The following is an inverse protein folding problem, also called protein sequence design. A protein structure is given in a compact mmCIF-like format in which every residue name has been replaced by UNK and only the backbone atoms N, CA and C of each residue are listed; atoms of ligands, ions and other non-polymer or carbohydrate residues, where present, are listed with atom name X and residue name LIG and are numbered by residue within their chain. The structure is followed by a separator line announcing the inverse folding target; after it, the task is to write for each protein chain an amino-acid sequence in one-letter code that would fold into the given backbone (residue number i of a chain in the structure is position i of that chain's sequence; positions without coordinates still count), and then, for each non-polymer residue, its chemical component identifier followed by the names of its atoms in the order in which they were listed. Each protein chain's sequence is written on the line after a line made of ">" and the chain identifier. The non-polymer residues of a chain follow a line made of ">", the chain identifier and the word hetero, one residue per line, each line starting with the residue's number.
data_IF_881490914894
#
_entry.id   IF_881490914894
#
_cell.length_a   1.000
_cell.length_b   1.000
_cell.length_c   1.000
_cell.angle_alpha   90.00
_cell.angle_beta   90.00
_cell.angle_gamma   90.00
#
_symmetry.space_group_name_H-M   'P 1'
#
loop_
_entity.id
_entity.type
_entity.pdbx_description
1 polymer ?
#
# COMPACT_ATOMS: atom_id res chain seq x y z
N UNK A 1 13.16 11.60 42.60
CA UNK A 1 11.53 10.65 41.85
C UNK A 1 12.34 10.75 40.45
N UNK A 2 12.43 9.08 39.99
CA UNK A 2 12.46 8.31 38.91
C UNK A 2 10.96 8.87 38.16
N UNK A 3 11.00 9.26 37.27
CA UNK A 3 9.63 9.63 36.48
C UNK A 3 8.43 8.24 36.45
N UNK A 4 7.81 7.79 37.33
CA UNK A 4 7.38 6.46 37.56
C UNK A 4 5.74 6.75 36.28
N UNK A 5 5.31 8.38 35.63
CA UNK A 5 4.56 7.96 34.60
C UNK A 5 4.95 7.70 33.05
N UNK A 6 6.42 7.75 33.24
CA UNK A 6 6.93 7.08 32.29
C UNK A 6 6.71 5.45 32.08
N UNK A 7 6.41 4.71 32.77
CA UNK A 7 6.33 3.16 32.85
C UNK A 7 4.67 2.80 33.04
N UNK A 8 3.99 3.89 33.29
CA UNK A 8 2.37 3.60 33.25
C UNK A 8 1.81 3.11 32.04
N UNK A 9 0.92 2.16 32.29
CA UNK A 9 0.45 1.05 30.84
C UNK A 9 -0.13 2.19 29.93
N UNK A 10 -0.68 3.64 30.21
CA UNK A 10 -1.60 4.24 29.30
C UNK A 10 -0.39 5.24 28.69
N UNK A 11 0.76 5.62 29.36
CA UNK A 11 2.08 6.51 28.88
C UNK A 11 2.22 5.41 27.76
N UNK A 12 2.56 4.30 27.83
CA UNK A 12 2.72 3.11 26.61
C UNK A 12 2.30 2.89 25.59
N UNK A 13 0.46 2.64 26.01
CA UNK A 13 -0.47 2.80 25.27
C UNK A 13 -0.34 3.53 24.29
N UNK A 14 -0.76 4.91 24.71
CA UNK A 14 -0.49 6.27 23.73
C UNK A 14 0.67 6.04 22.86
N UNK A 15 1.67 6.21 23.55
CA UNK A 15 3.04 6.06 22.79
C UNK A 15 3.24 4.82 21.88
N UNK A 16 2.45 3.74 21.67
CA UNK A 16 2.10 2.88 20.72
C UNK A 16 1.32 3.51 19.76
N UNK A 17 0.08 3.43 20.42
CA UNK A 17 -0.71 4.22 19.38
C UNK A 17 -0.35 5.16 18.65
N UNK A 18 0.64 6.09 19.02
CA UNK A 18 1.61 7.51 18.12
C UNK A 18 1.79 7.05 17.31
N UNK A 19 2.88 6.06 17.63
CA UNK A 19 3.94 5.21 17.19
C UNK A 19 3.31 4.29 15.54
N UNK A 20 1.84 3.59 15.65
CA UNK A 20 1.42 3.28 14.77
C UNK A 20 0.69 4.12 13.67
N UNK A 21 -0.38 5.30 14.41
CA UNK A 21 -0.90 6.13 13.65
C UNK A 21 0.35 7.03 12.77
N UNK A 22 1.41 7.06 13.58
CA UNK A 22 2.61 8.09 12.47
C UNK A 22 3.27 7.05 11.04
N UNK A 23 2.57 5.72 10.93
CA UNK A 23 3.20 4.78 10.03
C UNK A 23 2.47 5.88 8.44
N UNK A 24 1.07 5.38 8.79
CA UNK A 24 0.64 5.97 7.58
C UNK A 24 0.54 7.40 6.82
N UNK A 25 1.12 8.20 8.35
CA UNK A 25 1.69 9.66 7.76
C UNK A 25 2.83 9.59 7.09
N UNK A 26 4.06 8.92 7.52
CA UNK A 26 5.04 8.53 6.64
C UNK A 26 4.84 8.08 5.57
N UNK A 27 4.23 7.24 5.32
CA UNK A 27 3.55 7.10 3.75
C UNK A 27 3.50 7.60 2.75
N UNK A 28 2.25 8.56 3.45
CA UNK A 28 1.51 9.69 2.65
C UNK A 28 2.99 10.50 2.25
N UNK A 29 3.96 10.74 2.89
CA UNK A 29 5.15 11.93 2.19
C UNK A 29 6.14 10.63 1.43
N UNK A 30 5.96 9.68 1.82
CA UNK A 30 6.79 8.95 1.19
C UNK A 30 6.34 8.81 -0.25
N UNK A 31 4.92 8.52 -0.66
CA UNK A 31 4.35 8.72 -1.75
C UNK A 31 4.38 10.20 -2.65
N UNK A 32 4.56 10.86 -1.80
CA UNK A 32 4.33 12.90 -2.29
C UNK A 32 6.08 12.54 -3.16
N UNK A 33 7.29 12.19 -2.06
CA UNK A 33 8.53 12.73 -2.29
C UNK A 33 8.35 11.22 -3.72
N UNK A 34 8.30 10.25 -3.73
CA UNK A 34 8.39 9.07 -5.74
C UNK A 34 7.88 9.93 -6.42
N UNK A 35 6.69 10.92 -6.16
CA UNK A 35 6.12 11.32 -7.08
C UNK A 35 6.62 12.42 -7.60
N UNK A 36 7.45 13.19 -7.24
CA UNK A 36 8.28 14.46 -6.78
C UNK A 36 9.47 14.27 -7.43
N UNK A 37 9.98 13.42 -7.38
CA UNK A 37 11.66 13.26 -7.85
C UNK A 37 11.46 12.12 -8.67
N UNK A 38 10.76 11.32 -8.93
CA UNK A 38 10.43 10.14 -9.79
C UNK A 38 10.77 10.84 -11.67
N UNK A 39 10.18 12.28 -11.63
CA UNK A 39 10.14 12.64 -12.91
C UNK A 39 8.70 13.29 -13.22
N UNK A 40 7.73 13.22 -12.43
CA UNK A 40 6.75 13.76 -12.30
C UNK A 40 6.63 15.37 -11.89
N UNK A 41 7.60 15.74 -11.83
CA UNK A 41 7.33 17.56 -12.47
C UNK A 41 6.76 17.81 -13.73
N UNK A 42 6.19 17.13 -14.35
CA UNK A 42 5.41 17.74 -16.10
C UNK A 42 4.10 17.76 -15.57
N UNK A 43 3.28 18.33 -16.37
CA UNK A 43 1.93 18.37 -16.45
C UNK A 43 1.11 17.10 -16.19
N UNK A 44 0.26 16.69 -15.08
CA UNK A 44 -0.51 15.40 -15.32
C UNK A 44 -0.41 14.92 -16.50
N UNK A 45 -0.98 15.58 -17.73
CA UNK A 45 -1.32 14.94 -19.38
C UNK A 45 -0.10 14.22 -19.83
N UNK A 46 1.21 14.89 -19.31
CA UNK A 46 2.46 14.12 -19.66
C UNK A 46 3.02 13.29 -18.84
N UNK A 47 2.51 12.78 -17.56
CA UNK A 47 2.70 11.90 -16.27
C UNK A 47 2.79 10.49 -16.97
N UNK A 48 3.65 9.76 -16.18
CA UNK A 48 3.52 8.10 -16.55
C UNK A 48 2.36 7.34 -16.15
N UNK A 49 1.65 8.49 -15.11
CA UNK A 49 0.75 7.61 -14.80
C UNK A 49 -0.46 8.35 -14.96
N UNK A 50 -0.93 9.13 -15.79
CA UNK A 50 -1.65 9.90 -17.14
C UNK A 50 -1.68 8.66 -18.30
N UNK A 51 -0.43 8.43 -18.91
CA UNK A 51 -0.25 7.47 -19.58
C UNK A 51 -0.29 5.71 -19.51
N UNK A 52 -0.47 5.64 -18.21
CA UNK A 52 -0.42 4.45 -17.63
C UNK A 52 -1.91 3.79 -17.66
N UNK A 53 -2.82 5.15 -16.77
CA UNK A 53 -4.23 4.86 -17.34
C UNK A 53 -4.72 4.95 -18.49
N UNK A 54 -4.45 5.35 -19.14
CA UNK A 54 -4.81 6.05 -20.87
C UNK A 54 -4.48 4.74 -21.09
N UNK A 55 -3.36 4.18 -21.25
CA UNK A 55 -2.92 3.10 -21.92
C UNK A 55 -3.96 1.63 -21.25
N UNK A 56 -4.02 1.47 -20.24
CA UNK A 56 -5.01 0.62 -19.77
C UNK A 56 -6.53 0.31 -20.25
N UNK A 57 -6.98 1.75 -20.25
CA UNK A 57 -8.33 1.52 -20.61
C UNK A 57 -8.45 2.10 -22.44
N UNK A 58 -7.10 1.81 -23.01
CA UNK A 58 -6.99 2.03 -24.42
C UNK A 58 -7.11 0.15 -25.15
N UNK A 59 -6.65 -0.44 -24.21
CA UNK A 59 -6.39 -1.84 -24.66
C UNK A 59 -7.91 -2.40 -24.47
N UNK A 60 -8.81 -1.77 -23.03
CA UNK A 60 -10.63 -2.17 -23.14
C UNK A 60 -11.10 -1.68 -24.33
N UNK A 61 -10.67 -0.39 -24.52
CA UNK A 61 -11.51 0.04 -25.91
C UNK A 61 -11.32 -0.66 -27.46
N UNK A 62 -10.23 -1.21 -27.53
CA UNK A 62 -9.40 -1.65 -28.09
C UNK A 62 -10.19 -3.08 -28.56
N UNK A 63 -10.58 -3.97 -27.21
CA UNK A 63 -10.74 -5.31 -26.92
C UNK A 63 -12.38 -4.87 -27.45
N UNK A 64 -12.78 -3.99 -26.79
CA UNK A 64 -14.60 -3.80 -27.28
C UNK A 64 -15.18 -3.79 -28.91
N UNK A 65 -14.14 -2.85 -29.47
CA UNK A 65 -13.97 -2.90 -30.69
C UNK A 65 -14.16 -3.77 -31.63
N UNK A 66 -13.06 -5.06 -31.16
CA UNK A 66 -12.45 -6.03 -32.25
C UNK A 66 -14.11 -6.76 -32.03
N UNK A 67 -14.18 -6.70 -30.88
CA UNK A 67 -15.42 -8.14 -30.13
C UNK A 67 -16.88 -7.16 -30.79
N UNK A 68 -16.89 -6.49 -31.76
CA UNK A 68 -18.06 -5.86 -32.09
C UNK A 68 -17.67 -5.65 -33.87
N UNK A 69 -16.56 -6.58 -34.22
CA UNK A 69 -16.55 -6.86 -35.75
C UNK A 69 -16.55 -5.77 -36.35
N UNK A 70 -16.41 -4.50 -35.70
CA UNK A 70 -16.76 -3.34 -36.45
C UNK A 70 -17.60 -2.77 -37.18
N UNK A 71 -18.75 -2.97 -36.07
CA UNK A 71 -20.11 -2.63 -35.85
C UNK A 71 -20.21 -1.49 -35.37
N UNK A 72 -20.36 -0.04 -36.32
CA UNK A 72 -20.26 1.28 -35.64
C UNK A 72 -21.37 1.64 -35.08
N UNK A 73 -22.50 1.32 -35.40
CA UNK A 73 -23.98 1.42 -34.23
C UNK A 73 -23.72 1.16 -33.21
N UNK A 74 -23.44 0.32 -32.64
CA UNK A 74 -22.63 -0.34 -31.10
C UNK A 74 -21.94 0.32 -30.01
N UNK A 75 -21.03 0.55 -31.20
CA UNK A 75 -19.34 1.64 -30.75
C UNK A 75 -20.19 2.95 -30.21
N UNK A 76 -21.22 3.66 -31.37
CA UNK A 76 -21.60 5.22 -30.66
C UNK A 76 -22.66 4.69 -29.61
N UNK A 77 -23.18 3.50 -29.19
CA UNK A 77 -24.10 3.67 -27.87
C UNK A 77 -23.15 3.41 -26.80
N UNK A 78 -22.16 3.00 -26.76
CA UNK A 78 -21.10 2.64 -25.36
C UNK A 78 -19.86 4.37 -25.17
N UNK A 79 -19.54 4.77 -26.69
CA UNK A 79 -19.07 5.61 -26.56
C UNK A 79 -19.53 6.87 -27.55
N UNK A 80 -20.78 7.16 -27.13
CA UNK A 80 -21.55 8.70 -28.04
C UNK A 80 -20.36 9.85 -27.62
N UNK A 81 -20.60 10.56 -28.88
CA UNK A 81 -19.81 11.77 -28.96
C UNK A 81 -20.42 12.77 -28.07
N UNK A 82 -19.67 13.41 -27.41
CA UNK A 82 -20.12 14.30 -26.11
C UNK A 82 -20.29 13.61 -24.92
N UNK A 83 -19.89 12.27 -24.66
CA UNK A 83 -20.41 11.59 -23.54
C UNK A 83 -19.41 12.26 -22.27
N UNK A 84 -20.55 12.23 -21.30
CA UNK A 84 -20.01 13.08 -20.04
C UNK A 84 -19.78 11.65 -19.24
N UNK A 85 -19.76 10.28 -19.55
CA UNK A 85 -19.39 9.61 -18.14
C UNK A 85 -17.82 9.29 -18.80
N UNK A 86 -17.05 9.47 -19.51
CA UNK A 86 -15.55 8.93 -19.83
C UNK A 86 -14.86 10.04 -20.14
N UNK A 87 -13.92 10.19 -20.05
CA UNK A 87 -12.53 11.41 -20.04
C UNK A 87 -12.15 11.22 -21.50
N UNK A 88 -11.72 9.69 -21.93
CA UNK A 88 -11.76 9.38 -23.16
C UNK A 88 -12.20 9.50 -24.65
N UNK A 89 -11.91 10.04 -25.89
CA UNK A 89 -11.98 9.64 -27.03
C UNK A 89 -10.85 9.08 -28.17
N UNK A 90 -11.66 8.59 -28.83
CA UNK A 90 -11.02 8.31 -29.72
C UNK A 90 -11.13 8.00 -31.12
N UNK A 91 -9.98 7.98 -32.29
CA UNK A 91 -10.38 7.68 -33.66
C UNK A 91 -9.48 6.64 -33.96
N UNK A 92 -10.32 5.76 -34.79
CA UNK A 92 -9.82 4.23 -35.16
C UNK A 92 -9.74 4.53 -36.65
N UNK A 93 -8.52 3.74 -37.15
CA UNK A 93 -7.81 4.50 -38.55
C UNK A 93 -7.82 2.51 -39.10
N UNK A 94 -8.19 2.79 -40.61
CA UNK A 94 -7.65 1.45 -41.03
C UNK A 94 -6.13 1.56 -41.25
N UNK A 95 -5.55 0.42 -42.16
CA UNK A 95 -4.11 0.43 -43.24
C UNK A 95 -3.85 1.48 -44.15
N UNK A 96 -4.67 2.37 -44.23
CA UNK A 96 -5.08 3.23 -45.77
C UNK A 96 -5.76 4.51 -44.51
N UNK A 97 -5.42 4.70 -43.40
CA UNK A 97 -5.79 6.25 -43.27
C UNK A 97 -6.86 6.26 -43.30
N UNK A 98 -7.70 5.48 -43.16
CA UNK A 98 -9.08 5.92 -43.38
C UNK A 98 -9.91 5.90 -42.47
N UNK A 99 -10.57 7.00 -41.33
CA UNK A 99 -11.35 7.09 -40.36
C UNK A 99 -12.33 5.80 -40.36
N UNK A 100 -12.63 5.04 -39.34
CA UNK A 100 -13.76 4.40 -39.36
C UNK A 100 -14.66 4.30 -38.09
N UNK A 101 -14.14 4.96 -37.45
CA UNK A 101 -15.02 5.21 -36.09
C UNK A 101 -13.71 6.69 -35.49
N UNK A 102 -14.76 7.64 -35.16
CA UNK A 102 -14.18 8.95 -34.33
C UNK A 102 -15.11 9.51 -33.61
N UNK A 103 -15.16 9.43 -32.10
CA UNK A 103 -15.83 10.52 -31.06
C UNK A 103 -14.71 11.29 -30.41
N UNK A 104 -14.16 11.79 -31.03
CA UNK A 104 -12.97 13.42 -30.91
C UNK A 104 -13.78 14.52 -31.07
N UNK A 105 -13.54 15.46 -30.49
CA UNK A 105 -13.97 16.56 -30.22
C UNK A 105 -13.09 17.99 -30.61
N UNK A 106 -13.72 18.65 -30.93
CA UNK A 106 -12.63 19.98 -30.86
C UNK A 106 -12.03 20.89 -29.76
N UNK A 107 -10.70 20.53 -29.44
CA UNK A 107 -10.45 20.85 -28.30
C UNK A 107 -9.85 19.54 -27.29
N UNK A 108 -10.24 18.56 -27.67
CA UNK A 108 -9.44 17.33 -26.88
C UNK A 108 -8.24 16.93 -27.29
N UNK A 109 -7.25 16.93 -26.41
CA UNK A 109 -6.20 17.09 -26.47
C UNK A 109 -5.50 15.55 -26.55
N UNK A 110 -4.48 15.43 -27.66
CA UNK A 110 -4.13 14.16 -28.08
C UNK A 110 -2.92 13.54 -27.29
N UNK A 111 -3.47 11.93 -26.78
CA UNK A 111 -2.52 11.30 -25.31
C UNK A 111 -1.54 10.37 -26.19
N UNK A 112 -1.94 9.29 -26.90
CA UNK A 112 -1.86 8.02 -27.06
C UNK A 112 -2.14 7.68 -28.04
N UNK A 113 -1.04 7.06 -28.80
CA UNK A 113 -1.69 6.27 -30.00
C UNK A 113 -0.93 4.42 -29.98
N UNK A 114 -1.19 3.13 -30.15
CA UNK A 114 -1.64 1.98 -30.33
C UNK A 114 -2.13 1.63 -31.90
N UNK A 115 -1.07 0.56 -32.20
CA UNK A 115 -1.78 -0.91 -33.61
C UNK A 115 -2.16 -1.59 -32.66
N UNK A 116 -3.76 -2.12 -33.24
CA UNK A 116 -4.10 -3.44 -32.56
C UNK A 116 -5.19 -4.01 -33.79
N UNK A 117 -4.65 -5.14 -34.43
CA UNK A 117 -4.92 -6.16 -35.39
C UNK A 117 -5.78 -4.61 -36.67
N UNK A 118 -4.09 -4.67 -37.18
CA UNK A 118 -4.10 -3.78 -38.10
C UNK A 118 -4.71 -2.48 -38.35
N UNK A 119 -5.32 -1.63 -37.16
CA UNK A 119 -5.94 -0.64 -36.99
C UNK A 119 -5.41 0.40 -35.92
N UNK A 120 -5.13 1.34 -36.05
CA UNK A 120 -4.58 2.40 -35.29
C UNK A 120 -5.46 3.22 -34.70
N UNK A 121 -5.27 3.34 -33.30
CA UNK A 121 -6.16 3.62 -32.00
C UNK A 121 -5.43 4.62 -31.65
N UNK A 122 -6.33 5.85 -32.24
CA UNK A 122 -5.81 7.47 -31.58
C UNK A 122 -6.71 7.99 -30.75
N UNK A 123 -5.82 7.86 -29.28
CA UNK A 123 -6.70 8.26 -27.93
C UNK A 123 -6.66 9.55 -27.49
N UNK A 124 -7.60 10.27 -27.01
CA UNK A 124 -6.90 11.95 -26.67
C UNK A 124 -8.43 11.76 -25.70
N UNK A 125 -7.76 13.16 -24.54
CA UNK A 125 -8.29 13.25 -23.81
C UNK A 125 -9.08 14.54 -23.85
N UNK A 126 -10.37 14.60 -22.92
CA UNK A 126 -11.03 15.66 -22.63
C UNK A 126 -10.52 16.47 -22.09
N UNK A 127 -10.39 18.03 -22.47
CA UNK A 127 -9.78 19.24 -21.43
C UNK A 127 -10.78 19.05 -20.22
N UNK A 128 -9.85 19.35 -18.91
CA UNK A 128 -10.52 19.44 -17.59
C UNK A 128 -11.27 18.38 -17.49
N UNK A 129 -11.35 17.39 -17.82
CA UNK A 129 -11.79 15.94 -17.17
C UNK A 129 -13.37 16.23 -16.87
N UNK A 130 -13.93 16.12 -17.34
CA UNK A 130 -15.02 16.81 -16.69
C UNK A 130 -16.22 15.22 -15.98
N UNK A 131 -15.82 13.57 -16.19
CA UNK A 131 -16.50 12.71 -15.97
C UNK A 131 -15.61 12.83 -15.05
N UNK A 132 -16.09 11.93 -14.02
CA UNK A 132 -15.50 11.18 -12.62
C UNK A 132 -14.85 9.36 -12.61
N UNK A 133 -14.69 9.74 -13.49
CA UNK A 133 -13.74 8.23 -14.14
C UNK A 133 -12.23 8.18 -13.09
N UNK A 134 -11.71 7.06 -13.70
CA UNK A 134 -10.67 6.54 -13.25
C UNK A 134 -9.18 7.49 -13.52
N UNK A 135 -9.64 8.08 -14.68
CA UNK A 135 -8.42 8.99 -14.75
C UNK A 135 -8.26 10.38 -14.09
N UNK A 136 -9.92 11.13 -13.95
CA UNK A 136 -10.10 11.41 -12.82
C UNK A 136 -9.85 11.77 -11.36
N UNK A 137 -9.77 10.37 -11.27
CA UNK A 137 -9.45 9.86 -10.07
C UNK A 137 -8.04 10.31 -9.85
N UNK A 138 -7.58 9.20 -10.86
CA UNK A 138 -6.01 9.78 -10.91
C UNK A 138 -5.46 10.89 -11.32
N UNK A 139 -5.77 11.78 -11.35
CA UNK A 139 -5.52 13.67 -11.49
C UNK A 139 -6.10 14.14 -10.01
N UNK A 140 -6.46 13.84 -9.26
CA UNK A 140 -7.26 14.38 -8.06
C UNK A 140 -5.93 13.30 -7.38
N UNK A 141 -5.00 12.71 -7.67
CA UNK A 141 -4.43 11.68 -6.73
C UNK A 141 -3.02 12.46 -7.06
N UNK A 142 -2.74 12.44 -8.40
CA UNK A 142 -1.30 13.51 -8.50
C UNK A 142 -1.48 14.81 -8.24
N UNK A 143 -2.30 15.47 -8.08
CA UNK A 143 -2.82 17.00 -7.68
C UNK A 143 -2.02 16.78 -6.20
N UNK A 144 -2.90 15.62 -5.74
CA UNK A 144 -2.32 15.33 -3.77
C UNK A 144 -0.64 15.39 -3.76
N UNK A 145 -0.28 14.15 -4.17
CA UNK A 145 0.64 13.79 -4.02
C UNK A 145 1.74 14.63 -4.45
N UNK A 146 1.58 15.63 -5.38
CA UNK A 146 2.24 16.91 -5.63
C UNK A 146 2.60 17.67 -4.27
N UNK A 147 0.82 18.35 -4.30
CA UNK A 147 1.10 19.03 -2.80
C UNK A 147 1.59 18.31 -1.33
N UNK A 148 1.59 16.96 -1.55
CA UNK A 148 2.48 16.29 -0.30
C UNK A 148 4.07 16.18 -0.24
N UNK A 149 4.56 16.73 -1.68
CA UNK A 149 5.71 16.49 -2.06
C UNK A 149 6.74 17.50 -1.76
N UNK A 150 5.91 18.33 -2.27
CA UNK A 150 6.64 19.97 -1.61
C UNK A 150 7.26 19.98 -0.49
N UNK A 151 7.37 19.38 0.67
CA UNK A 151 7.93 19.99 1.82
C UNK A 151 8.17 17.88 2.40
N UNK A 152 8.15 16.82 1.76
CA UNK A 152 8.50 15.81 1.76
C UNK A 152 9.41 15.44 2.18
N UNK A 153 10.46 15.66 2.11
CA UNK A 153 12.04 15.45 2.79
C UNK A 153 12.09 16.46 4.25
N UNK A 154 11.53 17.36 4.49
CA UNK A 154 11.45 17.85 5.65
C UNK A 154 10.43 17.11 6.77
N UNK A 155 9.32 16.64 6.10
CA UNK A 155 8.47 15.61 6.88
C UNK A 155 8.44 14.33 7.32
N UNK A 156 9.49 13.96 6.37
CA UNK A 156 9.92 12.26 6.74
C UNK A 156 11.10 12.82 7.31
N UNK A 157 11.76 13.54 7.70
CA UNK A 157 12.98 13.83 8.44
C UNK A 157 12.36 13.71 9.99
N UNK A 158 11.24 14.86 9.88
CA UNK A 158 10.39 15.19 11.32
C UNK A 158 9.77 14.15 11.95
N UNK A 159 9.05 13.21 11.17
CA UNK A 159 8.28 12.36 11.42
C UNK A 159 9.01 10.98 11.67
N UNK A 160 9.95 10.95 10.93
CA UNK A 160 10.74 9.80 11.18
C UNK A 160 12.22 9.50 12.26
N UNK A 161 12.30 10.93 12.58
CA UNK A 161 12.70 11.25 13.90
C UNK A 161 11.70 10.91 15.49
N UNK A 162 10.87 11.51 14.83
CA UNK A 162 9.24 11.25 16.13
C UNK A 162 9.45 9.70 16.34
N UNK A 163 8.90 8.89 14.63
CA UNK A 163 9.01 7.60 15.06
C UNK A 163 9.65 6.72 15.89
N UNK A 164 11.27 7.31 15.73
CA UNK A 164 12.40 6.90 16.15
C UNK A 164 12.49 6.73 17.65
N UNK A 165 12.29 8.29 17.93
CA UNK A 165 12.14 8.12 19.34
C UNK A 165 11.23 6.82 20.02
N UNK A 166 9.90 7.09 19.17
CA UNK A 166 8.85 6.44 20.12
C UNK A 166 9.28 4.97 20.30
N UNK A 167 9.58 4.60 19.12
CA UNK A 167 9.93 2.83 19.15
C UNK A 167 11.64 3.03 20.10
N UNK A 168 12.49 3.98 20.27
CA UNK A 168 13.47 3.60 21.37
C UNK A 168 12.54 3.46 22.78
N UNK A 169 11.57 4.72 22.99
CA UNK A 169 10.61 4.47 24.03
C UNK A 169 10.03 3.47 24.50
N UNK A 170 9.24 2.56 23.91
CA UNK A 170 8.33 1.57 23.54
C UNK A 170 9.58 0.63 24.25
N UNK A 171 10.58 0.61 22.86
CA UNK A 171 11.51 -1.01 23.58
C UNK A 171 12.38 -0.88 24.72
N UNK A 172 12.79 0.66 25.41
CA UNK A 172 13.28 0.89 26.59
C UNK A 172 12.12 0.02 28.03
N UNK A 173 10.99 0.83 27.61
CA UNK A 173 9.57 0.52 28.51
C UNK A 173 8.99 -0.84 28.71
N UNK A 174 9.63 -1.92 27.52
CA UNK A 174 8.95 -3.10 27.18
C UNK A 174 9.34 -3.98 28.60
N UNK A 175 8.20 -4.77 28.47
CA UNK A 175 8.67 -5.16 30.19
C UNK A 175 8.70 -5.07 31.46
N UNK A 176 9.03 -3.78 32.01
CA UNK A 176 9.00 -2.63 32.67
C UNK A 176 7.58 -2.61 33.22
N UNK A 177 7.73 -2.64 34.76
CA UNK A 177 6.56 -2.32 35.70
C UNK A 177 7.06 -0.89 36.03
N UNK A 178 5.73 0.03 36.83
CA UNK A 178 5.60 1.00 37.35
C UNK A 178 6.75 1.39 38.61
N UNK A 179 6.71 -0.09 38.91
CA UNK A 179 8.08 0.39 40.40
C UNK A 179 9.26 -0.27 39.74
N UNK A 180 9.54 -0.41 38.22
CA UNK A 180 11.09 -0.39 37.66
C UNK A 180 11.06 -1.78 37.33
N UNK A 181 10.78 -3.13 38.16
CA UNK A 181 11.09 -4.65 37.70
C UNK A 181 10.82 -5.00 36.70
N UNK A 182 11.89 -5.58 36.25
CA UNK A 182 11.24 -6.75 34.79
C UNK A 182 10.27 -7.75 35.04
N UNK A 183 9.07 -7.66 34.67
CA UNK A 183 8.12 -8.69 35.09
C UNK A 183 7.51 -9.22 33.13
N UNK A 184 7.81 -10.14 32.95
CA UNK A 184 7.02 -10.90 31.52
C UNK A 184 5.63 -11.00 31.81
N UNK A 185 4.84 -10.42 30.85
CA UNK A 185 3.29 -10.45 30.29
C UNK A 185 2.52 -12.07 30.39
N UNK A 186 1.83 -11.56 30.01
CA UNK A 186 0.94 -12.98 29.56
C UNK A 186 1.76 -13.31 27.96
N UNK A 187 1.87 -12.54 27.42
CA UNK A 187 2.65 -12.73 25.94
C UNK A 187 3.90 -13.47 26.10
N UNK A 188 4.59 -13.22 27.21
CA UNK A 188 5.78 -14.19 27.18
C UNK A 188 5.43 -15.44 27.43
N UNK A 189 4.62 -15.66 27.97
CA UNK A 189 3.94 -17.44 28.18
C UNK A 189 3.56 -18.24 26.95
N UNK A 190 3.66 -17.32 25.27
CA UNK A 190 3.22 -17.92 24.13
C UNK A 190 4.82 -17.96 23.57
N UNK A 191 5.06 -19.45 22.67
CA UNK A 191 6.43 -19.65 21.95
C UNK A 191 6.61 -18.27 20.91
N UNK A 192 7.84 -17.70 21.25
CA UNK A 192 7.48 -16.53 20.29
C UNK A 192 7.52 -16.90 18.60
N UNK A 193 8.06 -18.05 18.33
CA UNK A 193 7.97 -18.65 16.87
C UNK A 193 6.15 -19.22 16.56
N UNK A 194 5.53 -19.43 17.41
CA UNK A 194 4.16 -19.43 17.22
C UNK A 194 3.45 -17.93 17.65
N UNK A 195 3.96 -17.42 17.96
CA UNK A 195 3.66 -15.65 18.09
C UNK A 195 3.88 -15.17 16.68
N UNK A 196 5.08 -15.13 16.21
CA UNK A 196 5.59 -14.87 14.66
C UNK A 196 4.62 -15.31 13.85
N UNK A 197 4.28 -16.37 13.92
CA UNK A 197 3.42 -17.29 12.77
C UNK A 197 2.21 -16.67 12.80
N UNK A 198 1.33 -16.69 13.90
CA UNK A 198 0.00 -16.31 14.19
C UNK A 198 0.52 -14.49 13.75
N UNK A 199 0.91 -14.23 14.00
CA UNK A 199 0.96 -12.61 13.33
C UNK A 199 1.17 -12.32 12.11
N UNK A 200 2.21 -13.13 11.41
CA UNK A 200 2.47 -13.32 9.92
C UNK A 200 1.44 -13.89 9.08
N UNK A 201 0.57 -14.71 9.88
CA UNK A 201 -0.37 -15.46 9.11
C UNK A 201 -1.33 -14.16 9.22
N UNK A 202 -1.65 -13.28 10.08
CA UNK A 202 -2.80 -12.31 9.96
C UNK A 202 -2.62 -10.84 8.86
N UNK A 203 -1.52 -10.76 8.82
CA UNK A 203 -0.12 -9.57 8.24
C UNK A 203 -0.95 -10.10 6.94
N UNK A 204 -0.48 -11.63 6.23
CA UNK A 204 -1.14 -12.25 4.81
C UNK A 204 -2.44 -12.03 4.37
N UNK A 205 -3.15 -12.43 5.54
CA UNK A 205 -4.28 -12.50 5.24
C UNK A 205 -5.05 -10.90 4.96
N UNK A 206 -4.68 -10.09 5.63
CA UNK A 206 -4.93 -8.58 5.23
C UNK A 206 -4.37 -8.24 4.03
N UNK A 207 -2.97 -8.76 3.81
CA UNK A 207 -2.53 -8.14 2.14
C UNK A 207 -3.38 -8.78 1.39
N UNK A 208 -4.00 -10.15 1.70
CA UNK A 208 -4.76 -10.60 0.46
C UNK A 208 -5.84 -10.27 0.41
N UNK A 209 -6.47 -9.64 1.48
CA UNK A 209 -7.78 -8.84 1.26
C UNK A 209 -7.69 -7.42 0.33
N UNK A 210 -6.60 -6.90 0.99
CA UNK A 210 -6.38 -5.79 0.32
C UNK A 210 -6.66 -5.81 -1.52
N UNK A 211 -5.68 -6.51 -1.87
CA UNK A 211 -5.85 -7.58 -3.39
C UNK A 211 -6.91 -7.77 -3.93
N UNK A 212 -7.59 -8.07 -2.86
CA UNK A 212 -9.40 -8.87 -3.54
C UNK A 212 -10.00 -7.32 -3.70
N UNK A 213 -10.02 -6.18 -2.51
CA UNK A 213 -10.61 -5.53 -2.68
C UNK A 213 -10.29 -4.24 -3.87
N UNK A 214 -9.01 -4.09 -4.26
CA UNK A 214 -7.90 -3.87 -5.32
C UNK A 214 -8.79 -3.88 -6.66
N UNK A 215 -8.88 -5.77 -6.77
CA UNK A 215 -9.53 -6.09 -7.90
C UNK A 215 -11.13 -5.50 -8.35
N UNK A 216 -11.88 -4.60 -7.18
CA UNK A 216 -12.96 -4.43 -7.88
C UNK A 216 -13.36 -2.65 -7.20
N UNK A 217 -12.21 -2.09 -6.73
CA UNK A 217 -12.00 -0.98 -6.76
C UNK A 217 -11.26 -0.27 -7.16
N UNK A 218 -11.10 0.93 -7.97
CA UNK A 218 -9.96 1.75 -8.40
C UNK A 218 -9.46 2.41 -7.30
N UNK A 219 -8.14 2.31 -7.75
CA UNK A 219 -7.07 2.71 -7.03
C UNK A 219 -7.03 4.12 -6.09
N UNK A 220 -7.56 5.04 -7.40
CA UNK A 220 -7.51 6.37 -6.91
C UNK A 220 -9.15 7.28 -6.47
N UNK A 221 -9.91 6.09 -6.34
CA UNK A 221 -11.02 6.86 -5.63
C UNK A 221 -11.42 6.88 -3.89
N UNK A 222 -11.88 7.58 -3.49
CA UNK A 222 -11.85 8.45 -2.21
C UNK A 222 -11.65 7.22 -1.26
N UNK A 223 -12.47 6.37 -1.02
CA UNK A 223 -12.88 5.10 -0.54
C UNK A 223 -11.47 4.12 -0.03
N UNK A 224 -11.12 4.59 -1.22
CA UNK A 224 -9.38 3.33 -1.23
C UNK A 224 -8.18 3.93 -0.57
N UNK A 225 -8.42 5.34 -0.51
CA UNK A 225 -7.42 6.04 0.07
C UNK A 225 -7.50 6.04 1.72
N UNK A 226 -8.91 5.76 2.18
CA UNK A 226 -9.18 5.71 3.50
C UNK A 226 -8.97 4.35 4.03
N UNK A 227 -9.37 3.59 2.87
CA UNK A 227 -8.45 1.80 3.25
C UNK A 227 -7.34 1.61 3.09
N UNK A 228 -6.43 2.28 2.69
CA UNK A 228 -4.64 2.31 2.91
C UNK A 228 -4.25 2.90 3.95
N UNK A 229 -4.74 3.76 4.54
CA UNK A 229 -4.28 4.82 5.31
C UNK A 229 -5.01 3.54 6.90
N UNK A 230 -6.31 3.13 6.58
CA UNK A 230 -6.45 1.99 7.86
C UNK A 230 -5.25 0.91 7.97
N UNK A 231 -5.38 0.29 6.48
CA UNK A 231 -4.28 -1.06 6.50
C UNK A 231 -2.94 -0.34 7.12
N UNK A 232 -2.57 0.45 6.69
CA UNK A 232 -0.82 0.83 7.05
C UNK A 232 -0.77 0.87 8.51
N UNK A 233 -2.08 1.43 9.19
CA UNK A 233 -2.20 1.81 10.65
C UNK A 233 -2.66 0.02 11.04
N UNK A 234 -3.24 -0.56 10.41
CA UNK A 234 -3.03 -2.17 11.03
C UNK A 234 -2.37 -3.07 11.36
N UNK A 235 -1.37 -2.97 10.18
CA UNK A 235 -0.22 -3.32 9.32
C UNK A 235 0.94 -2.96 10.72
N UNK A 236 1.17 -1.96 10.97
CA UNK A 236 1.79 -0.94 11.90
C UNK A 236 1.74 -1.68 13.42
N UNK A 237 0.19 -1.58 13.95
CA UNK A 237 0.33 -1.85 15.19
C UNK A 237 0.16 -3.29 15.30
N UNK A 238 0.28 -4.51 14.06
CA UNK A 238 0.97 -6.10 14.38
C UNK A 238 2.43 -6.04 14.79
N UNK A 239 2.46 -5.01 13.45
CA UNK A 239 4.40 -5.07 13.11
C UNK A 239 5.13 -4.63 15.10
N UNK A 240 4.53 -3.30 15.39
CA UNK A 240 4.55 -2.93 16.84
C UNK A 240 4.97 -3.63 18.00
N UNK A 241 3.84 -4.38 18.23
CA UNK A 241 2.97 -5.54 18.68
C UNK A 241 4.19 -6.60 19.15
N UNK A 242 4.27 -6.82 17.77
CA UNK A 242 5.67 -7.56 17.26
C UNK A 242 7.17 -7.69 18.05
N UNK A 243 7.82 -6.14 17.63
CA UNK A 243 8.82 -5.64 18.25
C UNK A 243 8.41 -5.11 19.79
N UNK A 244 7.55 -4.87 20.47
CA UNK A 244 7.59 -4.39 21.62
C UNK A 244 7.99 -5.91 22.31
N UNK A 245 6.62 -6.93 22.06
CA UNK A 245 7.13 -8.48 22.73
C UNK A 245 8.50 -8.69 22.16
N UNK A 246 8.67 -8.41 21.29
CA UNK A 246 10.70 -9.28 20.91
C UNK A 246 11.60 -8.35 21.89
N UNK A 247 11.02 -7.06 22.11
CA UNK A 247 12.26 -6.42 23.08
C UNK A 247 11.87 -6.98 24.57
N UNK A 248 10.71 -7.20 25.20
CA UNK A 248 10.85 -7.26 26.24
C UNK A 248 10.79 -8.96 26.41
N UNK A 249 10.91 -10.08 25.55
CA UNK A 249 11.98 -11.56 26.03
C UNK A 249 13.11 -11.39 25.76
N UNK A 250 14.10 -10.44 25.07
CA UNK A 250 15.27 -9.98 24.89
C UNK A 250 15.45 -9.51 26.54
N UNK A 251 15.16 -8.77 26.99
CA UNK A 251 15.07 -7.99 28.34
C UNK A 251 14.61 -9.04 29.64
N UNK A 252 13.85 -10.32 29.57
CA UNK A 252 14.03 -10.99 30.44
C UNK A 252 14.53 -12.31 30.10
N UNK A 253 15.48 -12.13 29.39
CA UNK A 253 16.12 -13.66 28.44
C UNK A 253 15.49 -14.45 28.19
N UNK A 254 14.44 -14.47 27.93
CA UNK A 254 13.34 -15.90 27.51
C UNK A 254 13.42 -15.66 25.66
N UNK A 255 14.06 -15.64 25.19
CA UNK A 255 13.58 -14.89 23.81
C UNK A 255 14.48 -16.72 23.41
N UNK A 256 14.79 -17.24 23.24
CA UNK A 256 15.05 -18.70 22.32
C UNK A 256 14.65 -20.06 23.75
N UNK A 257 14.63 -19.36 24.96
CA UNK A 257 14.40 -20.74 25.54
C UNK A 257 12.87 -20.79 25.71
N UNK A 258 11.90 -19.71 24.73
CA UNK A 258 10.67 -19.58 24.91
C UNK A 258 10.01 -20.36 23.58
N UNK A 259 11.25 -20.54 22.96
CA UNK A 259 11.16 -20.66 21.69
C UNK A 259 10.59 -23.29 21.39
N UNK A 260 9.32 -22.89 20.35
CA UNK A 260 9.42 -24.81 20.20
C UNK A 260 10.19 -25.43 19.85
N UNK A 261 11.36 -24.28 18.88
CA UNK A 261 12.25 -24.77 18.10
C UNK A 261 13.54 -25.50 18.72
N UNK A 262 13.39 -24.13 20.53
CA UNK A 262 14.91 -25.00 20.90
C UNK A 262 13.74 -25.84 22.52
N UNK A 263 12.93 -25.80 22.21
CA UNK A 263 12.13 -27.20 23.23
C UNK A 263 12.44 -28.80 22.25
N UNK A 264 11.48 -28.46 20.98
CA UNK A 264 11.95 -29.30 20.01
C UNK A 264 13.76 -30.19 20.13
N UNK A 265 14.47 -29.09 19.81
CA UNK A 265 16.23 -29.51 20.07
C UNK A 265 16.51 -30.20 21.49
N UNK A 266 16.20 -29.33 22.22
CA UNK A 266 16.72 -29.76 23.59
C UNK A 266 15.52 -31.39 24.08
N UNK A 267 14.67 -31.71 23.42
CA UNK A 267 14.22 -32.75 23.30
C UNK A 267 14.74 -34.00 22.41
N UNK A 268 15.43 -33.64 20.88
CA UNK A 268 16.53 -34.40 20.52
C UNK A 268 17.18 -35.10 21.16
N UNK A 269 17.92 -33.72 21.58
CA UNK A 269 19.56 -34.10 22.64
C UNK A 269 19.22 -34.85 23.59
N UNK A 270 18.26 -34.52 24.27
CA UNK A 270 17.73 -35.66 25.81
C UNK A 270 17.65 -37.13 24.85
N UNK A 271 16.73 -37.15 23.95
CA UNK A 271 16.55 -38.37 23.11
C UNK A 271 18.28 -38.84 22.69
N UNK A 272 19.07 -38.43 22.22
CA UNK A 272 19.97 -38.78 21.82
C UNK A 272 21.40 -38.76 22.78
N UNK A 273 21.76 -38.64 24.08
CA UNK A 273 22.01 -38.77 25.15
C UNK A 273 21.26 -40.05 25.96
N UNK A 274 20.18 -40.47 25.21
CA UNK A 274 19.57 -41.46 26.06
C UNK A 274 20.00 -42.97 25.34
N UNK A 275 19.67 -42.35 23.88
CA UNK A 275 20.07 -43.64 22.91
C UNK A 275 21.75 -43.87 23.31
N UNK A 276 22.43 -43.05 23.45
CA UNK A 276 24.13 -42.93 23.71
C UNK A 276 24.38 -43.99 24.67
N UNK A 277 23.48 -43.81 26.28
CA UNK A 277 23.76 -44.27 27.33
C UNK A 277 23.37 -45.73 26.85
N UNK A 278 22.00 -46.30 26.06
CA UNK A 278 21.85 -47.46 26.42
C UNK A 278 22.67 -47.99 25.27
N UNK A 279 23.54 -47.61 24.42
CA UNK A 279 24.34 -48.40 23.51
C UNK A 279 25.71 -48.45 23.66
N UNK A 280 26.52 -47.89 24.92
CA UNK A 280 27.40 -47.53 25.67
C UNK A 280 27.29 -48.05 26.82
#
# INVERSE_FOLDING_TARGET
>A
MKAAWIRNFWTKAVAFLLAAALVPVILTYVVGLVYSYGGMGKDFYTSDLCLYEVGKKTWEICDDYIAMEGGNYELDKIYPKGNSYSNLRFCVTDEQDKVEFSNVSDGDTFCYSTVYNDKTFDVYLVKGLPAQDDIYWAKVFYDKAENWGQNALEMLILFGAMELFLLIFLARTAARREDGELQGGWQEKIPFDLYLLVDGTIIALLCVAVEEVYSYVSFYTPPYDVLLLAMSFALAVLVFAAWVTFCARVKVGGLWKGTIIYKLLCLCWKIVKWCWRVLC
#
